data_IF_310105730230
#
_entry.id   IF_310105730230
#
_cell.length_a   1.000
_cell.length_b   1.000
_cell.length_c   1.000
_cell.angle_alpha   90.00
_cell.angle_beta   90.00
_cell.angle_gamma   90.00
#
_symmetry.space_group_name_H-M   'P 1'
#
loop_
_entity.id
_entity.type
_entity.pdbx_description
1 polymer ?
#
# COMPACT_ATOMS: atom_id res chain seq x y z
N UNK A 1 -3.97 -3.77 20.08
CA UNK A 1 -2.93 -3.25 18.44
C UNK A 1 -4.21 -3.53 17.46
N UNK A 2 -4.59 -2.97 16.93
CA UNK A 2 -5.36 -2.97 15.22
C UNK A 2 -4.12 -2.95 14.41
N UNK A 3 -4.13 -4.17 13.58
CA UNK A 3 -3.04 -3.90 11.68
C UNK A 3 -3.70 -4.15 11.13
N UNK A 4 -3.07 -4.28 9.57
CA UNK A 4 -3.75 -4.57 8.63
C UNK A 4 -3.84 -6.39 8.42
N UNK A 5 -4.79 -6.43 8.33
CA UNK A 5 -5.07 -7.83 7.24
C UNK A 5 -5.02 -7.77 6.14
N UNK A 6 -5.27 -9.41 5.49
CA UNK A 6 -5.20 -9.48 4.31
C UNK A 6 -6.87 -9.23 3.37
N UNK A 7 -6.72 -8.60 2.56
CA UNK A 7 -8.13 -8.16 1.94
C UNK A 7 -8.89 -6.82 3.32
N UNK A 8 -7.80 -6.00 4.07
CA UNK A 8 -8.38 -4.89 4.49
C UNK A 8 -8.71 -3.59 3.37
N UNK A 9 -7.67 -3.73 2.81
CA UNK A 9 -7.64 -2.70 1.31
C UNK A 9 -8.86 -2.63 0.48
N UNK A 10 -9.44 -3.60 0.28
CA UNK A 10 -10.44 -4.05 -0.91
C UNK A 10 -11.26 -2.88 -0.17
N UNK A 11 -12.17 -3.02 1.20
CA UNK A 11 -12.75 -2.21 1.61
C UNK A 11 -12.76 -0.65 1.26
N UNK A 12 -11.28 0.04 1.18
CA UNK A 12 -11.27 1.21 0.85
C UNK A 12 -11.10 1.96 -0.32
N UNK A 13 -11.21 0.51 -1.45
CA UNK A 13 -11.07 0.38 -2.76
C UNK A 13 -12.79 0.55 -3.09
N UNK A 14 -13.54 -0.53 -2.92
CA UNK A 14 -15.12 -0.80 -3.29
C UNK A 14 -15.33 -0.44 -2.57
N UNK A 15 -17.06 -0.06 -2.63
CA UNK A 15 -18.10 0.41 -2.23
C UNK A 15 -18.60 -2.05 -2.10
N UNK A 16 -18.76 -2.39 -1.20
CA UNK A 16 -19.15 -3.68 -1.22
C UNK A 16 -20.67 -3.43 0.19
N UNK A 17 -21.82 -4.15 -0.80
CA UNK A 17 -22.98 -3.86 -0.19
C UNK A 17 -22.93 -4.31 1.58
N UNK A 18 -21.85 -5.49 1.62
CA UNK A 18 -22.21 -6.17 3.26
C UNK A 18 -22.08 -5.31 3.99
N UNK A 19 -21.65 -4.23 3.81
CA UNK A 19 -20.72 -3.12 4.64
C UNK A 19 -20.76 -1.51 4.51
N UNK A 20 -21.72 -1.43 4.11
CA UNK A 20 -22.11 0.25 2.82
C UNK A 20 -22.50 1.33 4.46
N UNK A 21 -22.44 0.51 5.84
CA UNK A 21 -22.83 1.13 6.87
C UNK A 21 -21.49 1.51 7.82
N UNK A 22 -20.23 0.89 7.38
CA UNK A 22 -19.30 1.02 8.10
C UNK A 22 -17.84 1.73 7.83
N UNK A 23 -18.57 2.98 6.66
CA UNK A 23 -17.91 3.80 6.39
C UNK A 23 -18.05 5.04 7.89
N UNK A 24 -18.30 4.68 9.07
CA UNK A 24 -18.47 5.74 9.56
C UNK A 24 -17.39 6.74 10.64
N UNK A 25 -15.82 6.27 10.10
CA UNK A 25 -14.88 7.10 10.39
C UNK A 25 -14.58 8.12 10.02
N UNK A 26 -14.17 9.40 9.67
CA UNK A 26 -13.86 10.37 9.23
C UNK A 26 -12.54 9.86 8.42
N UNK A 27 -11.59 8.81 9.07
CA UNK A 27 -9.84 8.73 8.40
C UNK A 27 -10.11 7.65 7.48
N UNK A 28 -11.29 6.57 7.58
CA UNK A 28 -11.75 5.51 6.15
C UNK A 28 -11.85 5.95 5.32
N UNK A 29 -12.72 7.10 5.27
CA UNK A 29 -13.30 8.09 4.31
C UNK A 29 -12.06 8.49 3.58
N UNK A 30 -11.60 9.53 4.60
CA UNK A 30 -10.09 10.00 3.82
C UNK A 30 -9.00 9.25 3.16
N UNK A 31 -8.88 7.99 3.97
CA UNK A 31 -8.11 6.89 3.07
C UNK A 31 -8.35 6.54 2.13
N UNK A 32 -9.52 6.02 1.67
CA UNK A 32 -9.91 5.50 0.65
C UNK A 32 -10.13 6.54 -0.52
N UNK A 33 -10.82 8.04 -0.72
CA UNK A 33 -10.44 9.05 -1.13
C UNK A 33 -9.07 9.16 -1.90
N UNK A 34 -8.35 9.23 -1.07
CA UNK A 34 -6.34 8.99 -0.89
C UNK A 34 -6.25 7.86 -2.17
N UNK A 35 -6.14 6.68 -1.64
CA UNK A 35 -6.09 5.28 -2.15
C UNK A 35 -6.77 5.37 -3.61
N UNK A 36 -8.08 5.23 -3.54
CA UNK A 36 -8.95 5.19 -5.12
C UNK A 36 -8.25 6.35 -6.08
N UNK A 37 -8.09 8.09 -5.39
CA UNK A 37 -6.83 9.02 -6.69
C UNK A 37 -5.83 8.28 -6.93
N UNK A 38 -4.64 7.95 -5.82
CA UNK A 38 -3.59 7.15 -6.30
C UNK A 38 -3.92 6.06 -7.27
N UNK A 39 -4.91 5.31 -7.46
CA UNK A 39 -5.00 4.17 -7.78
C UNK A 39 -5.42 4.34 -9.10
N UNK A 40 -6.53 5.33 -9.61
CA UNK A 40 -6.74 6.33 -10.83
C UNK A 40 -6.00 6.75 -11.38
N UNK A 41 -5.24 7.67 -10.38
CA UNK A 41 -3.60 8.27 -11.13
C UNK A 41 -3.04 7.33 -11.89
N UNK A 42 -2.32 6.40 -11.48
CA UNK A 42 -1.60 5.03 -11.91
C UNK A 42 -2.33 4.50 -13.39
N UNK A 43 -3.76 4.08 -12.78
CA UNK A 43 -4.68 3.23 -14.27
C UNK A 43 -4.67 4.29 -15.46
N UNK A 44 -4.69 5.89 -15.49
CA UNK A 44 -4.90 6.90 -16.14
C UNK A 44 -3.31 7.41 -16.66
N UNK A 45 -2.32 6.61 -15.84
CA UNK A 45 -0.45 6.99 -16.81
C UNK A 45 -0.06 8.08 -16.17
N UNK A 46 -0.98 9.01 -15.29
CA UNK A 46 -1.06 10.23 -15.12
C UNK A 46 0.59 10.01 -13.77
N UNK A 47 1.55 10.24 -14.82
CA UNK A 47 3.00 10.87 -14.32
C UNK A 47 3.55 11.96 -13.43
N UNK A 48 4.09 12.31 -12.38
CA UNK A 48 4.36 10.79 -11.40
C UNK A 48 3.32 10.63 -10.70
N UNK A 49 3.16 9.71 -10.30
CA UNK A 49 2.08 9.15 -9.36
C UNK A 49 2.71 9.61 -8.23
N UNK A 50 1.66 9.79 -7.41
CA UNK A 50 1.23 10.45 -5.70
C UNK A 50 0.67 9.86 -5.03
N UNK A 51 1.09 9.78 -3.72
CA UNK A 51 0.16 9.71 -2.97
C UNK A 51 0.19 10.36 -2.14
N UNK A 52 -1.38 11.48 -1.67
CA UNK A 52 -1.49 13.04 -0.75
C UNK A 52 -0.08 13.77 -0.53
N UNK A 53 -0.17 13.78 -2.40
CA UNK A 53 1.36 14.42 -2.60
C UNK A 53 2.63 14.46 -2.25
N UNK A 54 2.73 13.45 -1.83
CA UNK A 54 4.04 12.71 -1.78
C UNK A 54 4.12 12.39 -2.83
N UNK A 55 5.57 11.93 -3.50
CA UNK A 55 5.71 11.28 -4.71
C UNK A 55 5.94 9.87 -4.49
N UNK A 56 5.73 8.97 -5.52
CA UNK A 56 5.50 7.53 -5.18
C UNK A 56 6.46 7.38 -6.33
N UNK A 57 8.12 6.93 -6.13
CA UNK A 57 9.66 6.37 -7.23
C UNK A 57 8.80 5.53 -7.97
N UNK A 58 9.29 5.64 -8.65
CA UNK A 58 9.59 4.21 -9.98
C UNK A 58 10.47 3.66 -9.50
N UNK A 59 10.69 2.29 -8.97
CA UNK A 59 12.07 1.27 -8.97
C UNK A 59 12.68 0.70 -10.37
N UNK A 60 13.93 1.02 -10.04
CA UNK A 60 14.35 0.18 -11.36
C UNK A 60 15.37 -1.18 -11.02
N UNK A 61 15.59 -1.58 -11.86
CA UNK A 61 16.33 -3.28 -11.83
C UNK A 61 17.80 -2.81 -10.97
N UNK A 62 17.78 -3.04 -10.04
CA UNK A 62 19.13 -3.50 -9.18
C UNK A 62 19.27 -2.31 -8.35
N UNK A 63 17.88 -1.67 -7.93
CA UNK A 63 17.91 -0.59 -6.73
C UNK A 63 17.21 -1.11 -5.79
N UNK A 64 17.53 -1.02 -4.75
CA UNK A 64 16.90 -1.20 -3.40
C UNK A 64 15.41 -1.02 -3.36
N UNK A 65 14.43 -2.28 -3.13
CA UNK A 65 13.50 -1.71 -3.02
C UNK A 65 12.48 -0.35 -2.10
N UNK A 66 12.18 0.09 -2.69
CA UNK A 66 11.30 1.49 -1.97
C UNK A 66 9.77 1.02 -1.87
N UNK A 67 9.30 1.04 -0.84
CA UNK A 67 7.86 1.32 -0.53
C UNK A 67 6.91 2.55 -0.13
N UNK A 68 5.96 2.70 -0.45
CA UNK A 68 4.94 3.74 -0.08
C UNK A 68 4.05 2.98 1.19
N UNK A 69 4.78 4.05 2.15
CA UNK A 69 3.50 3.63 3.28
C UNK A 69 2.76 4.23 3.31
N UNK A 70 1.04 3.56 3.20
CA UNK A 70 0.03 4.46 2.83
C UNK A 70 -0.80 4.25 4.26
N UNK A 71 -0.48 5.81 4.27
CA UNK A 71 -0.89 6.55 5.85
C UNK A 71 -1.70 7.66 6.23
N UNK A 72 -2.69 8.09 6.95
CA UNK A 72 -3.20 9.34 6.96
C UNK A 72 -1.87 10.31 7.90
N UNK A 73 -1.99 11.14 7.17
CA UNK A 73 -1.14 12.69 7.78
C UNK A 73 0.19 12.56 7.52
N UNK A 74 1.21 11.45 7.59
CA UNK A 74 2.48 11.47 7.22
C UNK A 74 2.81 10.44 6.24
N UNK A 75 2.44 10.02 5.19
CA UNK A 75 2.80 9.40 4.16
C UNK A 75 4.14 9.09 3.78
N UNK A 76 4.57 8.36 3.46
CA UNK A 76 6.52 8.21 3.82
C UNK A 76 7.14 6.90 2.59
N UNK A 77 7.98 7.32 1.82
CA UNK A 77 8.52 6.51 1.19
C UNK A 77 9.56 5.81 1.93
N UNK A 78 9.38 4.29 2.35
CA UNK A 78 10.89 3.83 3.09
C UNK A 78 11.76 2.56 2.30
N UNK A 79 12.52 2.35 2.98
CA UNK A 79 13.12 0.65 2.65
C UNK A 79 12.11 0.01 2.84
N UNK A 80 12.40 -1.30 1.90
CA UNK A 80 11.36 -2.26 2.70
C UNK A 80 11.36 -3.19 3.49
N UNK A 81 10.34 -2.73 5.04
CA UNK A 81 10.69 -3.44 6.19
C UNK A 81 10.95 -4.89 6.41
N UNK A 82 10.65 -5.78 4.97
CA UNK A 82 10.56 -7.22 5.14
C UNK A 82 11.80 -7.27 4.30
N UNK A 83 13.15 -6.38 4.12
CA UNK A 83 13.97 -7.50 3.45
C UNK A 83 14.59 -8.13 4.51
N UNK A 84 14.90 -8.04 5.74
CA UNK A 84 15.62 -8.87 6.57
C UNK A 84 15.14 -10.51 6.66
N UNK A 85 13.94 -10.04 6.61
CA UNK A 85 12.73 -11.27 7.12
C UNK A 85 12.94 -12.08 5.43
N UNK A 86 12.92 -11.87 4.49
CA UNK A 86 12.63 -12.18 2.58
C UNK A 86 14.28 -12.27 2.94
N UNK A 87 14.87 -12.02 3.20
CA UNK A 87 16.45 -12.80 3.14
C UNK A 87 16.69 -14.01 4.28
N UNK A 88 16.76 -14.11 5.24
CA UNK A 88 16.19 -15.18 6.01
C UNK A 88 15.48 -16.35 5.04
N UNK A 89 13.95 -16.39 4.62
CA UNK A 89 13.58 -17.29 3.61
C UNK A 89 14.34 -17.43 2.49
N UNK A 90 14.84 -16.90 1.98
CA UNK A 90 15.78 -17.66 0.95
C UNK A 90 17.42 -17.88 0.97
N UNK A 91 17.79 -17.93 1.88
CA UNK A 91 18.51 -18.33 2.76
C UNK A 91 18.28 -20.11 3.65
N UNK A 92 16.97 -19.89 3.84
CA UNK A 92 16.40 -21.46 4.18
C UNK A 92 16.29 -22.47 3.31
N UNK A 93 17.75 -22.89 2.80
CA UNK A 93 18.13 -23.95 1.71
C UNK A 93 17.43 -25.32 2.32
N UNK A 94 15.81 -25.31 2.00
CA UNK A 94 15.26 -26.66 2.64
C UNK A 94 15.22 -27.21 1.35
N UNK A 95 14.73 -28.81 1.23
CA UNK A 95 14.69 -29.40 0.23
C UNK A 95 13.28 -28.82 -0.16
N UNK A 96 13.51 -29.27 -1.13
CA UNK A 96 12.23 -29.11 -2.07
C UNK A 96 11.20 -30.81 -2.56
N UNK A 97 10.28 -30.31 -1.46
CA UNK A 97 9.36 -31.99 -1.43
C UNK A 97 8.92 -31.76 -2.74
#
# INVERSE_FOLDING_TARGET
MCGAAHGDETFLLFDAPIYSELFTSFFDLEMSRLLVKTMADFANARKPVKFNNLLWPSVKPGEPLKVMELQLGDPKVSKDPFEKGLKFWKDLNLPRE
#
